data_IF_499157355926
#
_entry.id   IF_499157355926
#
_cell.length_a   1.000
_cell.length_b   1.000
_cell.length_c   1.000
_cell.angle_alpha   90.00
_cell.angle_beta   90.00
_cell.angle_gamma   90.00
#
_symmetry.space_group_name_H-M   'P 1'
#
loop_
_entity.id
_entity.type
_entity.pdbx_description
1 polymer ?
#
# COMPACT_ATOMS: atom_id res chain seq x y z
N UNK A 1 -17.24 -3.71 -13.33
CA UNK A 1 -16.46 -4.43 -12.27
C UNK A 1 -16.16 -3.51 -11.09
N UNK A 2 -15.81 -2.04 -12.04
CA UNK A 2 -14.97 -0.94 -11.26
C UNK A 2 -15.82 -0.42 -10.23
N UNK A 3 -17.67 -0.45 -11.00
CA UNK A 3 -18.68 0.30 -10.34
C UNK A 3 -19.30 -0.02 -9.29
N UNK A 4 -19.13 -1.70 -9.47
CA UNK A 4 -19.46 -2.71 -8.07
C UNK A 4 -18.87 -2.24 -7.13
N UNK A 5 -17.23 -2.13 -7.36
CA UNK A 5 -16.25 -2.12 -6.18
C UNK A 5 -16.34 -0.79 -5.33
N UNK A 6 -16.29 0.31 -6.44
CA UNK A 6 -16.82 1.74 -5.75
C UNK A 6 -17.91 1.74 -5.16
N UNK A 7 -19.08 1.37 -5.41
CA UNK A 7 -20.39 1.25 -4.76
C UNK A 7 -20.00 0.42 -3.65
N UNK A 8 -19.66 -0.51 -2.87
CA UNK A 8 -19.66 -1.32 -1.82
C UNK A 8 -18.57 -0.45 -1.02
N UNK A 9 -17.26 -0.24 -1.64
CA UNK A 9 -16.25 0.39 -0.63
C UNK A 9 -16.71 1.90 0.01
N UNK A 10 -17.64 2.69 -1.06
CA UNK A 10 -18.92 4.25 -0.59
C UNK A 10 -19.41 3.69 0.37
N UNK A 11 -20.24 2.75 0.67
CA UNK A 11 -20.68 2.42 1.59
C UNK A 11 -20.10 1.40 2.82
N UNK A 12 -19.27 1.14 2.62
CA UNK A 12 -18.54 0.13 3.56
C UNK A 12 -17.28 1.35 4.78
N UNK A 13 -16.40 1.49 4.01
CA UNK A 13 -15.34 2.23 4.36
C UNK A 13 -15.34 3.89 4.48
N UNK A 14 -15.23 3.94 6.16
CA UNK A 14 -15.50 5.82 6.59
C UNK A 14 -14.89 6.80 5.74
N UNK A 15 -13.72 6.17 5.05
CA UNK A 15 -13.07 7.13 4.37
C UNK A 15 -12.78 7.16 2.83
N UNK A 16 -13.56 6.75 2.49
CA UNK A 16 -13.59 6.02 1.35
C UNK A 16 -13.14 7.40 -0.68
N UNK A 17 -11.79 7.13 -0.52
CA UNK A 17 -11.95 8.36 -1.93
C UNK A 17 -12.35 7.29 -3.09
N UNK A 18 -13.03 8.41 -4.16
CA UNK A 18 -13.55 8.17 -5.58
C UNK A 18 -12.56 8.46 -5.88
N UNK A 19 -12.90 7.64 -7.46
CA UNK A 19 -11.61 7.68 -8.70
C UNK A 19 -11.29 9.27 -8.55
N UNK A 20 -12.22 10.19 -8.75
CA UNK A 20 -11.97 11.22 -9.47
C UNK A 20 -11.45 12.50 -8.24
N UNK A 21 -11.13 12.12 -7.37
CA UNK A 21 -10.55 12.23 -6.08
C UNK A 21 -8.75 12.07 -5.95
N UNK A 22 -8.15 11.52 -6.63
CA UNK A 22 -6.91 11.21 -6.44
C UNK A 22 -6.16 11.82 -8.51
N UNK A 23 -5.35 12.74 -8.62
CA UNK A 23 -4.47 12.81 -9.63
C UNK A 23 -3.98 10.95 -10.66
N UNK A 24 -3.91 10.59 -11.67
CA UNK A 24 -3.96 9.66 -12.20
C UNK A 24 -2.85 8.81 -11.80
N UNK A 25 -1.52 9.81 -10.98
CA UNK A 25 -0.51 8.82 -10.79
C UNK A 25 -0.08 9.26 -9.11
N UNK A 26 -0.59 10.09 -8.45
CA UNK A 26 -0.65 10.24 -6.34
C UNK A 26 -1.54 9.65 -5.86
N UNK A 27 -1.72 8.07 -6.01
CA UNK A 27 -2.22 7.43 -4.63
C UNK A 27 -1.08 7.53 -3.72
N UNK A 28 -1.16 7.92 -2.37
CA UNK A 28 -0.37 7.94 -1.22
C UNK A 28 -0.50 6.46 -1.15
N UNK A 29 -1.09 5.63 -1.24
CA UNK A 29 -0.71 4.05 -0.91
C UNK A 29 0.69 3.66 -1.59
N UNK A 30 0.21 3.80 -2.86
CA UNK A 30 1.03 3.74 -3.94
C UNK A 30 3.03 4.15 -4.06
N UNK A 31 2.66 5.72 -4.16
CA UNK A 31 3.36 6.76 -4.05
C UNK A 31 4.36 6.45 -2.71
N UNK A 32 3.90 6.92 -1.65
CA UNK A 32 4.61 7.14 -0.83
C UNK A 32 4.99 5.57 0.25
N UNK A 33 4.08 5.30 0.55
CA UNK A 33 3.97 3.36 1.05
C UNK A 33 4.58 2.28 0.79
N UNK A 34 3.96 2.38 -0.42
CA UNK A 34 4.76 0.96 -1.45
C UNK A 34 5.84 1.70 -1.92
N UNK A 35 6.25 2.92 -2.31
CA UNK A 35 7.66 3.14 -3.13
C UNK A 35 8.63 2.70 -1.68
N UNK A 36 8.09 3.57 -0.70
CA UNK A 36 8.98 3.49 0.89
C UNK A 36 9.69 2.00 0.72
N UNK A 37 8.69 1.26 0.91
CA UNK A 37 8.89 -0.12 1.68
C UNK A 37 9.29 -0.91 0.71
N UNK A 38 8.99 -1.12 -0.86
CA UNK A 38 9.95 -1.36 -1.95
C UNK A 38 11.34 -1.43 -1.89
N UNK A 39 11.90 0.31 -1.70
CA UNK A 39 12.71 0.61 -2.08
C UNK A 39 13.89 0.03 -1.10
N UNK A 40 13.58 -0.39 0.07
CA UNK A 40 14.13 -1.14 1.45
C UNK A 40 14.12 -2.19 1.45
N UNK A 41 13.21 -3.39 0.71
CA UNK A 41 12.83 -4.97 0.48
C UNK A 41 13.80 -5.29 -0.61
N UNK A 42 13.80 -4.36 -1.78
CA UNK A 42 14.34 -4.70 -3.01
C UNK A 42 15.84 -4.44 -3.10
N UNK A 43 16.79 -4.06 -1.79
CA UNK A 43 17.93 -4.13 -1.85
C UNK A 43 18.08 -5.29 -1.37
N UNK A 44 18.14 -6.57 -1.23
CA UNK A 44 18.06 -7.75 -0.99
C UNK A 44 17.31 -8.72 -2.09
N UNK A 45 17.94 -9.64 -2.59
CA UNK A 45 17.16 -10.89 -3.34
C UNK A 45 16.55 -11.62 -2.28
N UNK A 46 15.30 -12.47 -2.39
CA UNK A 46 14.80 -13.05 -1.40
C UNK A 46 14.86 -14.60 -1.99
N UNK A 47 14.92 -15.43 -1.09
CA UNK A 47 15.39 -17.29 -1.71
C UNK A 47 13.82 -17.50 -1.90
N UNK A 48 12.99 -17.09 -1.25
CA UNK A 48 11.06 -17.69 -1.58
C UNK A 48 10.49 -16.49 -1.09
N UNK A 49 9.20 -16.57 -1.73
CA UNK A 49 7.80 -15.29 -0.90
C UNK A 49 8.04 -15.74 0.36
N UNK A 50 8.18 -16.39 1.21
CA UNK A 50 8.29 -16.37 3.10
C UNK A 50 9.09 -15.01 3.35
N UNK A 51 10.35 -15.30 3.00
CA UNK A 51 11.54 -14.59 3.25
C UNK A 51 11.30 -12.70 2.46
N UNK A 52 10.46 -13.07 1.65
CA UNK A 52 10.20 -11.48 1.19
C UNK A 52 8.85 -11.43 1.95
N UNK A 53 7.96 -11.70 2.46
CA UNK A 53 7.12 -11.47 3.50
C UNK A 53 7.12 -11.17 4.48
N UNK A 54 8.11 -11.74 5.41
CA UNK A 54 8.96 -11.64 6.43
C UNK A 54 9.81 -9.89 6.34
N UNK A 55 10.28 -9.83 5.05
CA UNK A 55 11.03 -8.96 5.16
C UNK A 55 9.87 -7.46 4.59
N UNK A 56 8.79 -7.62 3.84
CA UNK A 56 8.05 -6.27 4.06
C UNK A 56 7.71 -6.14 5.45
N UNK A 57 7.10 -6.95 6.23
CA UNK A 57 6.38 -6.97 7.72
C UNK A 57 7.47 -6.11 8.80
N UNK A 58 9.07 -6.87 8.14
CA UNK A 58 10.54 -6.05 9.58
C UNK A 58 10.08 -4.67 9.11
N UNK A 59 10.25 -3.85 7.65
CA UNK A 59 10.10 -3.20 7.17
C UNK A 59 8.96 -1.74 7.78
N UNK A 60 7.37 -2.67 7.38
CA UNK A 60 6.57 -1.68 7.77
C UNK A 60 6.86 -1.37 9.43
N UNK A 61 7.16 -2.63 10.03
CA UNK A 61 6.82 -2.40 11.49
C UNK A 61 8.15 -1.28 12.00
N UNK A 62 8.98 -1.27 11.33
CA UNK A 62 10.30 -0.31 11.68
C UNK A 62 10.30 0.98 10.84
N UNK A 63 9.13 1.27 10.27
CA UNK A 63 8.89 2.52 9.54
C UNK A 63 8.30 3.45 10.43
N UNK A 64 9.22 4.38 10.34
CA UNK A 64 9.25 5.58 11.82
C UNK A 64 8.38 6.39 11.66
N UNK A 65 7.25 6.55 10.72
CA UNK A 65 6.01 7.47 10.66
C UNK A 65 4.73 6.35 10.29
N UNK A 66 4.78 5.35 10.77
CA UNK A 66 3.74 4.25 10.97
C UNK A 66 2.59 5.01 11.28
N UNK A 67 1.39 5.25 11.02
CA UNK A 67 0.18 5.59 11.53
C UNK A 67 -0.23 4.68 12.83
N UNK A 68 -0.29 5.36 13.99
CA UNK A 68 -1.06 4.76 14.88
C UNK A 68 -2.34 3.92 14.83
#
# INVERSE_FOLDING_TARGET
MAAKNQKFCKDNMAHFWPKNFWPPDLNPLDFFWWGAIESKTSRTPHLNLDSLKATIIKEWDNYPEKPL
#
